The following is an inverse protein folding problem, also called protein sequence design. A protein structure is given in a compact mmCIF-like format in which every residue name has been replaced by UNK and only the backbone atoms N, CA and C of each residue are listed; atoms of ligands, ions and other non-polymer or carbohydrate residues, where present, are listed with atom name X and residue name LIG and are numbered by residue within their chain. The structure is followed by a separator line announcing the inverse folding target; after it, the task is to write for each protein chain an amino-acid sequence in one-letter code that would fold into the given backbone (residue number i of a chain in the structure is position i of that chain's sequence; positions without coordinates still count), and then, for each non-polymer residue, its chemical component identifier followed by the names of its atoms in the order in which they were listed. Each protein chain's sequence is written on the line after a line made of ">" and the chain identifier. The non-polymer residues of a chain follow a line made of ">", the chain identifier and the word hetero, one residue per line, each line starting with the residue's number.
data_IF_033714500548
#
_entry.id   IF_033714500548
#
_cell.length_a   1.000
_cell.length_b   1.000
_cell.length_c   1.000
_cell.angle_alpha   90.00
_cell.angle_beta   90.00
_cell.angle_gamma   90.00
#
_symmetry.space_group_name_H-M   'P 1'
#
loop_
_entity.id
_entity.type
_entity.pdbx_description
1 polymer ?
#
# COMPACT_ATOMS: atom_id res chain seq x y z
N UNK A 1 5.79 -16.88 14.00
CA UNK A 1 7.00 -16.09 14.06
C UNK A 1 5.60 -14.46 13.58
N UNK A 2 6.13 -13.26 13.80
CA UNK A 2 5.19 -12.31 13.83
C UNK A 2 5.34 -11.61 12.41
N UNK A 3 3.90 -11.13 12.36
CA UNK A 3 3.45 -10.67 10.65
C UNK A 3 2.72 -9.39 11.40
N UNK A 4 2.74 -8.41 10.45
CA UNK A 4 1.85 -7.31 9.66
C UNK A 4 1.10 -7.43 8.31
N UNK A 5 -0.31 -7.51 8.61
CA UNK A 5 -0.93 -7.46 7.30
C UNK A 5 -1.81 -6.00 7.58
N UNK A 6 -1.62 -5.92 6.49
CA UNK A 6 -2.18 -4.45 6.00
C UNK A 6 -3.60 -4.29 4.87
N UNK A 7 -4.48 -4.24 5.55
CA UNK A 7 -5.85 -3.51 4.20
C UNK A 7 -6.03 -2.08 3.67
N UNK A 8 -5.14 -1.55 2.72
CA UNK A 8 -5.29 -0.83 2.20
C UNK A 8 -6.61 0.13 1.73
N UNK A 9 -7.58 -0.83 2.14
CA UNK A 9 -8.86 -0.69 1.42
C UNK A 9 -9.81 -0.05 2.37
N UNK A 10 -8.79 -0.31 3.95
CA UNK A 10 -9.50 0.11 4.67
C UNK A 10 -9.26 1.40 5.78
N UNK A 11 -8.15 1.53 5.04
CA UNK A 11 -7.00 2.72 5.23
C UNK A 11 -7.66 4.44 5.03
N UNK A 12 -8.57 4.93 6.09
CA UNK A 12 -9.22 5.91 5.79
C UNK A 12 -8.26 7.00 5.41
N UNK A 13 -6.49 7.23 5.84
CA UNK A 13 -5.48 8.33 5.62
C UNK A 13 -5.70 9.23 7.10
N UNK A 14 -6.54 8.72 8.09
CA UNK A 14 -6.13 9.78 9.32
C UNK A 14 -4.74 9.85 10.05
N UNK A 15 -3.57 9.31 9.62
CA UNK A 15 -2.70 9.60 10.30
C UNK A 15 -2.75 8.93 11.87
N UNK A 16 -3.53 8.58 12.03
CA UNK A 16 -3.44 7.83 13.89
C UNK A 16 -1.82 6.68 13.97
N UNK A 17 -2.13 6.16 13.27
CA UNK A 17 -0.65 4.96 13.65
C UNK A 17 0.56 6.06 13.40
N UNK A 18 0.94 7.04 12.40
CA UNK A 18 1.89 8.01 12.70
C UNK A 18 2.23 8.64 13.92
N UNK A 19 1.25 9.15 13.59
CA UNK A 19 0.94 10.06 15.49
C UNK A 19 1.42 9.03 16.86
N UNK A 20 0.31 7.85 16.50
CA UNK A 20 0.85 7.07 17.83
C UNK A 20 2.44 6.78 17.78
N UNK A 21 2.97 6.10 17.05
CA UNK A 21 4.41 5.92 16.74
C UNK A 21 5.60 7.12 16.90
N UNK A 22 5.25 8.09 17.01
CA UNK A 22 5.80 9.32 17.14
C UNK A 22 5.65 10.21 18.94
N UNK A 23 4.71 9.48 19.15
CA UNK A 23 4.45 9.21 20.62
C UNK A 23 4.54 8.71 21.63
N UNK A 24 4.82 7.11 21.41
CA UNK A 24 5.51 5.89 22.06
C UNK A 24 7.21 6.26 21.52
N UNK A 25 7.74 6.97 20.57
CA UNK A 25 9.24 6.87 20.71
C UNK A 25 9.70 7.90 20.91
N UNK A 26 9.01 9.16 20.33
CA UNK A 26 9.81 10.84 20.37
C UNK A 26 9.94 11.17 22.49
N UNK A 27 11.15 11.21 22.45
CA UNK A 27 11.64 11.59 23.79
C UNK A 27 11.68 10.39 24.70
N UNK A 28 11.04 9.50 24.18
CA UNK A 28 11.74 8.59 24.90
C UNK A 28 12.67 6.87 24.46
N UNK A 29 13.37 6.97 25.69
CA UNK A 29 14.88 5.49 25.24
C UNK A 29 14.04 4.17 26.03
N UNK A 30 14.04 3.24 24.74
CA UNK A 30 13.74 1.69 25.04
C UNK A 30 15.05 0.91 24.48
N UNK A 31 16.11 0.96 25.00
CA UNK A 31 17.27 0.46 24.96
C UNK A 31 16.66 -1.04 25.58
N UNK A 32 17.32 -1.87 25.35
CA UNK A 32 18.11 -2.24 24.22
C UNK A 32 17.24 -1.86 22.93
N UNK A 33 16.40 -1.65 22.64
CA UNK A 33 15.42 -1.64 20.99
C UNK A 33 15.33 -0.42 20.14
N UNK A 34 15.83 0.66 20.89
CA UNK A 34 15.17 1.69 20.51
C UNK A 34 15.53 3.08 21.15
N UNK A 35 16.51 4.07 20.51
CA UNK A 35 16.69 5.13 21.07
C UNK A 35 15.79 6.28 20.46
N UNK A 36 16.00 7.08 21.40
CA UNK A 36 14.36 8.35 21.17
C UNK A 36 14.43 8.54 19.54
N UNK A 37 12.96 8.56 18.79
CA UNK A 37 12.98 9.46 17.59
C UNK A 37 13.02 10.31 17.84
N UNK A 38 13.77 10.81 16.32
CA UNK A 38 13.42 12.84 16.17
C UNK A 38 11.74 13.34 15.88
N UNK A 39 11.78 14.42 16.74
CA UNK A 39 10.32 14.74 16.23
C UNK A 39 10.00 14.88 14.91
N UNK A 40 11.03 15.42 13.60
CA UNK A 40 10.55 16.10 12.76
C UNK A 40 11.36 14.89 11.57
N UNK A 41 10.84 15.15 10.33
CA UNK A 41 11.71 13.91 9.26
C UNK A 41 11.88 12.79 9.63
N UNK A 42 11.64 12.01 10.62
CA UNK A 42 11.72 10.38 10.71
C UNK A 42 10.39 10.18 10.81
N UNK A 43 9.97 9.21 9.64
CA UNK A 43 8.84 8.02 10.09
C UNK A 43 8.65 7.16 10.02
N UNK A 44 8.80 6.41 11.09
CA UNK A 44 9.11 4.79 10.95
C UNK A 44 7.74 3.80 11.02
N UNK A 45 6.99 5.10 11.03
CA UNK A 45 5.27 4.59 10.43
C UNK A 45 4.99 5.49 9.67
N UNK A 46 5.12 5.55 8.58
CA UNK A 46 4.16 6.39 7.31
C UNK A 46 3.08 6.02 6.81
N UNK A 47 2.24 6.91 6.84
CA UNK A 47 1.04 7.21 5.70
C UNK A 47 1.85 7.59 4.05
N UNK A 48 1.55 6.82 3.16
CA UNK A 48 2.14 7.14 1.45
C UNK A 48 0.86 7.44 0.94
N UNK A 49 0.24 8.69 1.01
CA UNK A 49 -0.39 9.67 0.19
C UNK A 49 -0.48 8.87 -1.45
N UNK A 50 -1.45 9.11 -2.44
CA UNK A 50 -0.82 8.81 -3.86
C UNK A 50 -2.59 9.18 -4.36
N UNK A 51 -2.65 10.29 -5.14
CA UNK A 51 -4.02 10.80 -6.03
C UNK A 51 -3.67 9.98 -7.48
N UNK A 52 -5.00 9.52 -8.04
CA UNK A 52 -5.28 8.73 -9.28
C UNK A 52 -5.79 9.40 -9.60
N UNK A 53 -6.02 9.63 -11.02
CA UNK A 53 -6.67 9.82 -11.69
C UNK A 53 -6.70 11.47 -12.35
N UNK A 54 -8.14 11.94 -12.78
CA UNK A 54 -8.64 13.61 -13.13
C UNK A 54 -10.06 13.49 -12.93
N UNK A 55 -10.05 14.91 -12.59
CA UNK A 55 -11.61 15.41 -12.51
C UNK A 55 -12.50 14.88 -13.42
N UNK A 56 -13.74 14.06 -13.36
CA UNK A 56 -14.56 13.93 -12.03
C UNK A 56 -13.93 12.34 -11.28
N UNK A 57 -13.42 11.73 -12.26
CA UNK A 57 -13.06 10.32 -12.05
C UNK A 57 -11.64 10.70 -10.87
N UNK A 58 -11.34 10.98 -10.06
CA UNK A 58 -10.54 10.93 -8.96
C UNK A 58 -10.62 9.85 -7.63
N UNK A 59 -9.58 9.36 -7.47
CA UNK A 59 -9.45 8.69 -6.18
C UNK A 59 -7.90 8.78 -5.13
N UNK A 60 -8.30 8.74 -3.71
CA UNK A 60 -7.14 8.68 -2.94
C UNK A 60 -6.59 7.92 -2.58
N UNK A 61 -5.43 7.14 -2.28
CA UNK A 61 -4.53 5.86 -1.66
C UNK A 61 -3.73 6.22 -0.42
N UNK A 62 -4.06 5.80 0.63
CA UNK A 62 -3.42 6.01 1.92
C UNK A 62 -2.86 4.17 1.97
N UNK A 63 -1.40 4.45 1.52
CA UNK A 63 -0.54 3.09 1.97
C UNK A 63 0.15 3.46 3.62
N UNK A 64 -0.25 2.78 4.50
CA UNK A 64 0.45 2.37 5.92
C UNK A 64 2.22 1.50 5.57
N UNK A 65 2.71 2.45 5.33
CA UNK A 65 4.30 1.91 5.27
C UNK A 65 5.10 2.14 6.44
N UNK A 66 6.17 0.70 6.49
CA UNK A 66 6.85 0.65 7.85
C UNK A 66 7.83 -0.35 7.42
N UNK A 67 8.87 -0.56 8.40
CA UNK A 67 9.94 -1.90 7.97
C UNK A 67 9.31 -3.12 7.72
N UNK A 68 9.38 -3.73 6.56
CA UNK A 68 9.05 -4.78 6.11
C UNK A 68 9.28 -5.93 6.96
N UNK A 69 10.38 -5.80 7.92
CA UNK A 69 10.85 -6.56 8.71
C UNK A 69 11.43 -8.01 8.16
N UNK A 70 11.96 -8.44 6.74
CA UNK A 70 12.03 -9.24 5.73
C UNK A 70 12.96 -10.34 6.39
N UNK A 71 12.51 -11.43 5.94
CA UNK A 71 13.18 -12.78 6.39
C UNK A 71 14.61 -12.85 5.50
N UNK A 72 14.96 -12.43 4.67
CA UNK A 72 15.92 -12.26 4.21
C UNK A 72 16.15 -10.52 3.98
N UNK A 73 16.65 -9.77 5.17
CA UNK A 73 16.98 -8.25 5.54
C UNK A 73 18.12 -8.35 4.82
N UNK A 74 18.05 -7.04 3.75
CA UNK A 74 19.69 -7.05 3.48
C UNK A 74 20.41 -5.72 4.19
N UNK A 75 19.80 -5.24 5.23
CA UNK A 75 19.90 -4.93 6.06
C UNK A 75 20.81 -5.48 7.17
N UNK A 76 20.72 -6.59 7.55
CA UNK A 76 21.53 -7.68 7.94
C UNK A 76 22.91 -7.74 7.18
N UNK A 77 23.01 -7.92 6.29
CA UNK A 77 23.84 -8.25 5.56
C UNK A 77 24.64 -7.07 5.38
N UNK A 78 24.28 -5.73 5.68
CA UNK A 78 25.28 -4.54 5.61
C UNK A 78 25.66 -4.35 6.48
N UNK A 79 25.14 -4.90 7.92
CA UNK A 79 25.26 -4.42 9.08
C UNK A 79 26.59 -4.78 9.36
N UNK A 80 27.76 -3.84 10.41
CA UNK A 80 28.76 -4.69 10.90
C UNK A 80 28.70 -5.13 12.46
N UNK A 81 29.31 -5.97 13.18
CA UNK A 81 29.13 -5.85 14.37
C UNK A 81 28.00 -6.37 15.00
N UNK A 82 26.70 -7.17 13.95
CA UNK A 82 26.15 -8.00 14.34
C UNK A 82 25.12 -6.70 14.84
N UNK A 83 25.38 -5.32 14.53
CA UNK A 83 24.34 -4.23 14.99
C UNK A 83 23.10 -3.97 14.30
N UNK A 84 22.69 -5.61 13.44
CA UNK A 84 21.34 -5.54 12.61
C UNK A 84 20.86 -6.90 12.90
N UNK A 85 19.91 -7.10 13.37
CA UNK A 85 19.73 -8.74 14.01
C UNK A 85 18.09 -9.20 13.71
N UNK A 86 17.80 -10.47 13.93
CA UNK A 86 16.25 -11.12 13.93
C UNK A 86 15.87 -11.57 15.02
N UNK A 87 15.02 -10.88 15.63
CA UNK A 87 14.48 -11.46 16.90
C UNK A 87 13.79 -13.07 16.73
N UNK A 88 13.69 -13.63 17.48
CA UNK A 88 12.81 -15.35 17.46
C UNK A 88 11.82 -15.26 16.88
N UNK A 89 10.98 -13.73 17.47
CA UNK A 89 9.90 -13.66 16.95
C UNK A 89 9.81 -13.32 15.22
N UNK A 90 11.04 -12.99 14.70
CA UNK A 90 10.72 -12.71 13.49
C UNK A 90 11.14 -11.03 13.09
N UNK A 91 10.71 -10.23 14.24
CA UNK A 91 11.29 -8.67 14.11
C UNK A 91 12.96 -8.55 14.09
N UNK A 92 13.18 -7.88 12.71
CA UNK A 92 14.75 -7.53 12.58
C UNK A 92 14.75 -6.10 13.52
N UNK A 93 15.59 -5.64 14.10
CA UNK A 93 15.91 -4.82 15.10
C UNK A 93 17.47 -4.29 14.71
N UNK A 94 17.47 -2.86 14.84
CA UNK A 94 18.95 -2.31 14.70
C UNK A 94 19.35 -1.73 16.60
N UNK A 95 20.34 -2.70 16.60
CA UNK A 95 21.00 -2.13 18.17
C UNK A 95 21.60 -0.32 18.44
N UNK A 96 20.82 0.06 19.09
CA UNK A 96 21.15 1.37 18.77
C UNK A 96 22.63 1.57 19.31
N UNK A 97 23.53 1.13 20.00
CA UNK A 97 24.88 1.09 20.09
C UNK A 97 25.66 0.68 19.54
N UNK A 98 25.58 -0.95 18.96
CA UNK A 98 26.61 -1.03 17.41
C UNK A 98 26.37 -0.67 16.42
N UNK A 99 24.92 0.04 16.34
CA UNK A 99 25.50 0.68 14.81
C UNK A 99 25.19 1.98 14.92
N UNK A 100 26.27 2.49 15.84
CA UNK A 100 27.07 4.34 16.15
C UNK A 100 27.65 4.38 15.12
N UNK A 101 27.34 5.12 14.20
CA UNK A 101 28.41 5.72 12.77
C UNK A 101 28.37 4.88 11.96
N UNK A 102 26.92 3.91 11.49
CA UNK A 102 26.96 3.04 10.46
C UNK A 102 26.04 3.40 9.38
N UNK A 103 26.33 4.54 8.84
CA UNK A 103 25.26 5.38 7.92
C UNK A 103 25.12 4.47 6.71
N UNK A 104 25.17 3.13 6.18
CA UNK A 104 25.80 2.66 5.52
C UNK A 104 24.67 1.72 5.19
N UNK A 105 24.00 1.91 6.67
CA UNK A 105 22.89 1.09 6.61
C UNK A 105 21.26 1.71 6.20
N UNK A 106 21.37 2.99 6.46
CA UNK A 106 20.39 3.90 5.42
C UNK A 106 19.88 3.20 3.88
N UNK A 107 21.22 3.28 3.21
CA UNK A 107 20.99 2.76 1.86
C UNK A 107 20.75 1.56 1.76
N UNK A 108 21.18 0.22 2.75
CA UNK A 108 20.96 -0.74 2.78
C UNK A 108 19.69 -0.89 2.94
N UNK A 109 18.78 -0.14 2.76
CA UNK A 109 17.09 -1.01 3.08
C UNK A 109 16.35 -0.44 1.57
N UNK A 110 16.20 -1.10 0.49
CA UNK A 110 15.56 -0.94 -0.48
C UNK A 110 14.21 -0.38 -0.52
N UNK A 111 13.50 -0.58 0.61
CA UNK A 111 12.18 0.12 1.10
C UNK A 111 12.35 1.43 1.43
N UNK A 112 13.73 2.39 1.78
CA UNK A 112 13.69 3.38 2.49
C UNK A 112 13.52 3.79 3.77
N UNK A 113 13.19 1.92 4.71
CA UNK A 113 12.39 2.21 6.06
C UNK A 113 13.77 3.01 7.12
N UNK A 114 15.31 2.52 6.80
CA UNK A 114 15.90 3.43 7.92
C UNK A 114 16.44 4.73 7.70
N UNK A 115 16.11 5.58 8.64
CA UNK A 115 16.32 6.72 8.57
C UNK A 115 17.67 7.15 9.39
N UNK A 116 18.28 8.17 8.67
CA UNK A 116 19.67 8.38 9.84
C UNK A 116 19.40 9.29 10.98
N UNK A 117 20.16 9.28 12.11
CA UNK A 117 19.54 10.30 13.47
C UNK A 117 21.03 11.25 13.48
N UNK A 118 20.77 12.49 12.71
CA UNK A 118 22.22 13.17 13.22
C UNK A 118 22.84 13.34 14.47
N UNK A 119 21.70 13.56 15.08
CA UNK A 119 21.97 13.98 16.78
C UNK A 119 22.35 13.01 17.53
N UNK A 120 22.35 11.81 17.38
CA UNK A 120 22.54 10.65 17.78
C UNK A 120 23.80 9.44 17.09
N UNK A 121 23.75 10.08 15.80
CA UNK A 121 25.12 9.62 14.66
C UNK A 121 24.43 7.90 14.55
N UNK A 122 23.06 7.63 15.21
CA UNK A 122 22.57 6.02 15.00
C UNK A 122 21.76 5.80 13.94
N UNK A 123 21.60 4.66 12.72
CA UNK A 123 20.42 4.80 12.33
C UNK A 123 18.92 3.92 12.76
N UNK A 124 18.30 4.68 12.81
CA UNK A 124 16.76 4.10 13.35
C UNK A 124 15.51 3.85 12.26
N UNK A 125 14.52 2.76 12.52
CA UNK A 125 13.32 2.36 11.91
C UNK A 125 12.41 2.19 12.78
N UNK A 126 11.53 1.12 12.17
CA UNK A 126 10.50 0.55 13.12
C UNK A 126 11.01 -0.48 14.15
N UNK A 127 10.36 -0.22 14.79
CA UNK A 127 10.90 -1.60 15.80
C UNK A 127 9.91 -2.66 15.95
N UNK A 128 8.95 -2.48 15.30
CA UNK A 128 7.48 -3.66 15.44
C UNK A 128 6.79 -2.95 16.98
N UNK A 129 7.71 -2.26 17.30
CA UNK A 129 7.45 -1.85 19.11
C UNK A 129 7.82 -3.44 20.18
N UNK A 130 8.84 -3.67 19.90
CA UNK A 130 9.15 -4.69 20.42
C UNK A 130 9.46 -4.65 21.73
N UNK A 131 9.72 -3.80 22.48
CA UNK A 131 9.16 -3.22 23.86
C UNK A 131 8.14 -3.58 24.44
N UNK A 132 6.99 -3.47 23.55
CA UNK A 132 5.41 -3.67 24.05
C UNK A 132 5.36 -5.03 23.48
N UNK A 133 5.48 -5.55 22.67
CA UNK A 133 5.11 -7.18 22.39
C UNK A 133 5.93 -7.93 23.42
N UNK A 134 6.88 -8.12 23.83
CA UNK A 134 7.60 -7.92 25.09
C UNK A 134 6.70 -7.85 26.21
N UNK A 135 6.25 -7.50 26.61
CA UNK A 135 4.77 -7.07 27.50
C UNK A 135 3.74 -7.70 27.15
N UNK A 136 3.67 -8.68 26.02
CA UNK A 136 2.43 -9.54 25.59
C UNK A 136 1.52 -8.21 24.46
N UNK A 137 1.84 -7.19 24.92
CA UNK A 137 0.88 -6.03 23.97
C UNK A 137 1.41 -5.73 22.32
N UNK A 138 0.13 -5.16 21.27
CA UNK A 138 0.35 -5.05 20.34
C UNK A 138 0.93 -3.58 19.94
N UNK A 139 1.27 -3.51 18.94
CA UNK A 139 2.23 -2.59 18.24
C UNK A 139 1.48 -1.33 18.45
N UNK A 140 1.86 0.22 18.59
CA UNK A 140 0.76 1.24 18.52
C UNK A 140 0.47 1.82 17.65
N UNK A 141 0.67 1.29 16.24
CA UNK A 141 0.08 1.73 14.99
C UNK A 141 -0.77 0.59 14.83
N UNK A 142 -1.48 -0.33 15.42
CA UNK A 142 -2.31 -1.10 15.59
C UNK A 142 -3.05 -1.05 16.48
N UNK A 143 -3.20 -0.68 17.81
CA UNK A 143 -3.86 -0.30 18.90
C UNK A 143 -4.51 0.89 18.26
N UNK A 144 -4.11 2.19 17.65
CA UNK A 144 -4.34 3.37 17.61
C UNK A 144 -5.19 2.89 16.09
N UNK A 145 -5.45 2.03 15.55
CA UNK A 145 -6.11 2.07 14.17
C UNK A 145 -7.71 1.50 14.07
N UNK A 146 -8.46 2.69 14.38
CA UNK A 146 -9.90 2.38 14.61
C UNK A 146 -10.39 1.62 13.57
N UNK A 147 -9.97 1.74 12.16
CA UNK A 147 -10.51 0.91 10.83
C UNK A 147 -10.08 -0.43 10.79
N UNK A 148 -9.11 -0.87 12.17
CA UNK A 148 -8.70 -2.34 12.16
C UNK A 148 -7.53 -2.46 10.42
N UNK A 149 -7.38 -1.85 9.96
CA UNK A 149 -6.57 -1.81 8.98
C UNK A 149 -5.77 -2.29 9.06
N UNK A 150 -4.82 -2.33 9.99
CA UNK A 150 -3.08 -2.21 10.20
C UNK A 150 -3.38 -4.00 11.49
N UNK A 151 -3.12 -5.05 11.34
CA UNK A 151 -3.02 -6.41 12.16
C UNK A 151 -2.27 -6.59 12.09
N UNK A 152 -1.15 -7.32 13.72
CA UNK A 152 -0.45 -7.80 13.81
C UNK A 152 -0.51 -9.27 14.51
N UNK A 153 0.35 -10.30 14.22
CA UNK A 153 -0.12 -11.37 15.02
C UNK A 153 0.96 -12.63 14.65
N UNK A 154 0.73 -13.76 15.23
CA UNK A 154 1.34 -15.14 14.70
C UNK A 154 1.30 -15.26 13.61
N UNK A 155 1.82 -15.33 12.50
CA UNK A 155 1.75 -15.69 10.95
C UNK A 155 0.56 -17.28 10.41
N UNK A 156 0.47 -17.91 11.33
CA UNK A 156 -0.47 -18.67 11.91
C UNK A 156 -1.87 -18.68 11.88
N UNK A 157 -1.93 -17.43 13.24
CA UNK A 157 -3.25 -17.08 13.28
C UNK A 157 -3.83 -15.92 12.22
N UNK A 158 -2.49 -15.39 10.85
CA UNK A 158 -2.98 -14.54 10.21
C UNK A 158 -3.14 -14.84 8.55
N UNK A 159 -2.63 -16.68 8.52
CA UNK A 159 -2.95 -17.33 7.03
C UNK A 159 -3.73 -16.75 6.27
N UNK A 160 -4.88 -16.76 6.62
CA UNK A 160 -6.32 -17.25 5.81
C UNK A 160 -6.01 -15.59 5.35
N UNK A 161 -5.65 -14.54 5.86
CA UNK A 161 -5.25 -13.10 5.19
C UNK A 161 -4.17 -13.05 4.35
N UNK A 162 -3.15 -13.64 4.43
CA UNK A 162 -1.67 -13.58 4.37
C UNK A 162 -1.47 -14.41 2.73
N UNK A 163 -2.59 -15.00 2.63
CA UNK A 163 -2.86 -16.03 1.37
C UNK A 163 -3.57 -15.35 0.28
N UNK A 164 -4.39 -14.27 0.77
CA UNK A 164 -5.01 -13.02 -0.22
C UNK A 164 -4.02 -11.79 -0.95
N UNK A 165 -3.12 -11.95 0.11
CA UNK A 165 -2.38 -10.51 0.36
C UNK A 165 -0.89 -10.57 -0.73
N UNK A 166 -0.77 -9.57 -0.89
CA UNK A 166 0.70 -9.01 -1.47
C UNK A 166 1.72 -8.82 -1.13
N UNK A 167 2.82 -9.06 -1.59
CA UNK A 167 4.04 -8.10 -0.76
C UNK A 167 4.57 -6.95 -1.11
N UNK A 168 5.54 -5.76 -0.56
CA UNK A 168 5.90 -4.91 -1.48
C UNK A 168 7.60 -5.68 -2.27
N UNK A 169 7.63 -4.87 -3.60
CA UNK A 169 8.40 -5.86 -4.60
C UNK A 169 9.01 -6.79 -4.23
N UNK A 170 8.43 -7.75 -4.78
CA UNK A 170 8.48 -9.15 -4.81
C UNK A 170 9.71 -9.59 -5.32
N UNK A 171 10.03 -8.80 -6.39
CA UNK A 171 11.11 -8.98 -6.83
C UNK A 171 12.59 -9.00 -6.65
N UNK A 172 12.71 -8.34 -5.83
CA UNK A 172 13.74 -8.16 -4.51
C UNK A 172 13.97 -9.51 -3.97
N UNK A 173 12.91 -10.20 -3.72
CA UNK A 173 13.25 -11.90 -3.05
C UNK A 173 13.75 -11.58 -1.51
N UNK A 174 13.39 -10.85 -0.88
CA UNK A 174 13.56 -10.42 -0.10
C UNK A 174 12.72 -10.82 1.47
N UNK A 175 12.00 -11.83 0.94
CA UNK A 175 10.33 -11.90 1.37
C UNK A 175 10.00 -11.31 2.76
N UNK A 176 9.04 -9.94 2.61
CA UNK A 176 8.62 -8.78 3.49
C UNK A 176 7.90 -9.80 4.55
N UNK A 177 7.34 -9.38 6.03
CA UNK A 177 6.81 -10.26 7.09
C UNK A 177 5.36 -8.79 6.84
N UNK A 178 5.46 -8.02 6.55
CA UNK A 178 4.50 -7.03 5.73
C UNK A 178 3.53 -7.46 4.63
N UNK A 179 2.79 -7.63 4.69
CA UNK A 179 1.41 -8.58 3.64
C UNK A 179 0.51 -7.28 3.68
N UNK A 180 0.29 -7.14 2.66
CA UNK A 180 -0.91 -5.71 2.03
C UNK A 180 -2.18 -6.52 1.41
N UNK A 181 -3.05 -6.05 1.81
CA UNK A 181 -4.64 -6.89 1.20
C UNK A 181 -4.99 -5.68 0.31
N UNK A 182 -5.70 -5.93 -1.03
CA UNK A 182 -6.04 -4.40 -1.72
C UNK A 182 -5.17 -3.29 -1.57
N UNK A 183 -4.21 -3.88 -2.42
CA UNK A 183 -3.15 -2.87 -3.04
C UNK A 183 -3.54 -2.08 -4.17
N UNK A 184 -4.01 -1.03 -4.15
CA UNK A 184 -4.27 -0.24 -5.39
C UNK A 184 -3.42 -0.86 -6.57
N UNK A 185 -4.25 -0.99 -7.28
CA UNK A 185 -3.72 -0.68 -9.10
C UNK A 185 -4.16 0.52 -9.79
N UNK A 186 -3.78 0.77 -11.44
CA UNK A 186 -4.39 1.73 -12.02
C UNK A 186 -5.97 1.62 -11.86
N UNK A 187 -6.71 2.60 -12.26
CA UNK A 187 -8.37 2.31 -12.77
C UNK A 187 -8.80 2.67 -14.22
N UNK A 188 -9.30 2.22 -15.00
CA UNK A 188 -10.09 3.03 -15.83
C UNK A 188 -11.46 3.08 -15.72
N UNK A 189 -12.02 4.25 -15.86
CA UNK A 189 -13.36 4.93 -15.01
C UNK A 189 -13.73 5.89 -16.52
N UNK A 190 -15.33 6.18 -16.11
CA UNK A 190 -16.01 7.22 -17.34
C UNK A 190 -17.55 6.89 -17.12
N UNK A 191 -18.23 7.00 -18.30
CA UNK A 191 -19.77 7.68 -17.99
C UNK A 191 -20.13 7.38 -18.98
N UNK A 192 -21.44 7.07 -19.31
CA UNK A 192 -22.29 6.53 -20.62
C UNK A 192 -23.56 7.76 -20.67
N UNK A 193 -24.16 7.97 -21.51
CA UNK A 193 -25.30 8.98 -21.68
C UNK A 193 -26.04 8.55 -23.24
N UNK A 194 -27.26 8.91 -23.19
CA UNK A 194 -28.16 9.11 -24.23
C UNK A 194 -27.91 10.64 -24.60
N UNK A 195 -27.19 11.36 -25.98
CA UNK A 195 -26.83 12.43 -26.07
C UNK A 195 -28.66 13.36 -26.73
N UNK A 196 -29.03 12.44 -27.16
CA UNK A 196 -30.65 12.89 -27.31
C UNK A 196 -31.81 13.15 -26.09
N UNK A 197 -31.71 12.07 -25.67
CA UNK A 197 -32.33 12.33 -24.21
C UNK A 197 -31.89 13.53 -23.30
N UNK A 198 -30.31 13.42 -23.35
CA UNK A 198 -29.64 14.18 -22.56
C UNK A 198 -29.35 13.43 -20.68
N UNK A 199 -29.65 11.89 -21.18
CA UNK A 199 -29.36 10.86 -19.78
C UNK A 199 -28.72 10.19 -19.79
N UNK A 200 -28.04 10.01 -18.69
CA UNK A 200 -27.55 8.76 -18.24
C UNK A 200 -28.38 7.35 -18.59
N UNK A 201 -27.34 6.15 -19.09
CA UNK A 201 -27.77 5.07 -19.07
C UNK A 201 -27.20 4.09 -17.93
N UNK A 202 -28.18 3.32 -17.10
CA UNK A 202 -27.52 2.58 -16.42
C UNK A 202 -28.14 1.20 -17.13
N UNK A 203 -27.18 0.59 -16.97
CA UNK A 203 -27.30 -0.95 -17.17
C UNK A 203 -26.51 -1.14 -18.48
N UNK A 204 -25.70 -0.53 -19.04
CA UNK A 204 -25.30 -1.00 -19.75
C UNK A 204 -24.15 -2.02 -20.16
N UNK A 205 -23.70 -2.80 -20.55
CA UNK A 205 -22.43 -3.29 -20.50
C UNK A 205 -21.34 -3.14 -21.39
N UNK A 206 -19.97 -2.88 -20.05
CA UNK A 206 -18.92 -2.59 -20.58
C UNK A 206 -17.79 -3.62 -20.49
N UNK A 207 -17.16 -3.95 -21.09
CA UNK A 207 -16.00 -4.69 -21.15
C UNK A 207 -14.76 -4.45 -21.72
N UNK A 208 -13.67 -4.38 -20.47
CA UNK A 208 -12.20 -3.90 -20.80
C UNK A 208 -11.85 -5.04 -21.25
N UNK A 209 -10.62 -5.23 -22.18
CA UNK A 209 -9.71 -6.11 -22.29
C UNK A 209 -8.36 -5.47 -22.16
N UNK A 210 -7.43 -6.56 -21.81
CA UNK A 210 -5.97 -6.35 -21.60
C UNK A 210 -5.62 -6.82 -23.13
N UNK A 211 -4.70 -6.44 -23.70
CA UNK A 211 -4.37 -6.61 -24.70
C UNK A 211 -2.90 -7.61 -24.71
N UNK A 212 -2.08 -7.37 -23.90
CA UNK A 212 -1.30 -8.33 -23.82
C UNK A 212 -1.20 -9.49 -23.15
N UNK A 213 -2.03 -9.80 -21.72
CA UNK A 213 -2.42 -10.66 -21.22
C UNK A 213 -3.39 -11.48 -21.80
N UNK A 214 -4.47 -10.93 -22.08
CA UNK A 214 -5.87 -11.40 -22.76
C UNK A 214 -7.00 -11.65 -22.03
N UNK A 215 -6.44 -10.85 -20.69
CA UNK A 215 -6.96 -10.98 -19.62
C UNK A 215 -8.69 -9.97 -20.14
N UNK A 216 -10.11 -9.99 -19.79
CA UNK A 216 -10.63 -9.41 -20.03
C UNK A 216 -12.19 -9.29 -18.26
N UNK A 217 -12.31 -8.01 -18.09
CA UNK A 217 -13.16 -7.67 -17.25
C UNK A 217 -14.48 -7.25 -17.72
N UNK A 218 -15.52 -7.29 -17.38
CA UNK A 218 -16.99 -7.06 -17.76
C UNK A 218 -17.56 -6.49 -16.59
N UNK A 219 -18.28 -5.32 -16.13
CA UNK A 219 -19.09 -4.40 -15.48
C UNK A 219 -20.42 -4.17 -16.41
N UNK A 220 -21.05 -3.32 -15.67
CA UNK A 220 -22.38 -2.33 -16.18
C UNK A 220 -22.16 -1.47 -15.94
N UNK A 221 -22.83 -0.22 -16.25
CA UNK A 221 -23.23 1.05 -15.63
C UNK A 221 -24.02 1.30 -14.54
N UNK A 222 -23.88 1.87 -13.77
CA UNK A 222 -24.45 1.89 -12.38
C UNK A 222 -25.70 3.32 -12.79
N UNK A 223 -26.99 3.59 -11.90
CA UNK A 223 -27.38 4.58 -11.73
C UNK A 223 -27.48 5.95 -12.29
N UNK A 224 -25.76 6.36 -11.81
CA UNK A 224 -24.77 7.80 -12.28
C UNK A 224 -24.48 7.39 -14.10
N UNK A 225 -24.92 6.37 -14.30
CA UNK A 225 -24.01 5.97 -15.51
C UNK A 225 -22.99 5.45 -15.26
N UNK A 226 -22.05 5.40 -14.61
CA UNK A 226 -20.58 5.52 -14.24
C UNK A 226 -20.11 3.96 -14.15
N UNK A 227 -19.14 3.66 -14.86
CA UNK A 227 -18.52 2.20 -14.96
C UNK A 227 -17.37 2.56 -14.38
N UNK A 228 -16.56 1.40 -13.60
CA UNK A 228 -14.84 1.58 -13.00
C UNK A 228 -14.35 -0.06 -13.06
N UNK A 229 -12.75 0.14 -13.35
CA UNK A 229 -12.28 -0.87 -13.81
C UNK A 229 -11.19 -1.01 -12.49
N UNK A 230 -11.12 -1.52 -10.91
CA UNK A 230 -10.18 -1.00 -10.26
C UNK A 230 -8.87 -1.89 -10.34
N UNK A 231 -7.79 -1.43 -9.68
CA UNK A 231 -6.40 -2.72 -9.56
C UNK A 231 -5.98 -3.02 -10.90
N UNK A 232 -6.08 -2.57 -11.61
CA UNK A 232 -5.24 -2.33 -12.68
C UNK A 232 -4.06 -2.24 -13.03
N UNK A 233 -3.22 -3.86 -13.61
CA UNK A 233 -1.65 -3.31 -14.43
C UNK A 233 -1.53 -2.68 -14.96
N UNK A 234 -0.18 -1.74 -15.29
CA UNK A 234 -0.01 -1.19 -16.34
C UNK A 234 0.27 -1.87 -17.94
N UNK A 235 -0.36 -1.38 -18.98
CA UNK A 235 -0.46 -1.90 -20.16
C UNK A 235 -1.40 -1.37 -21.16
N UNK A 236 -1.46 -2.26 -22.22
CA UNK A 236 -2.58 -1.29 -22.86
C UNK A 236 -3.97 -2.24 -23.41
N UNK A 237 -4.71 -1.53 -23.57
CA UNK A 237 -6.38 -2.25 -23.41
C UNK A 237 -7.22 -1.82 -24.04
N UNK A 238 -8.14 -2.71 -24.18
CA UNK A 238 -9.29 -1.48 -24.93
C UNK A 238 -10.79 -1.71 -24.48
N UNK A 239 -12.07 -1.05 -24.75
CA UNK A 239 -13.22 -1.46 -24.34
C UNK A 239 -14.05 -1.45 -25.22
N UNK A 240 -15.24 -1.95 -24.99
CA UNK A 240 -16.02 -2.46 -25.74
C UNK A 240 -17.82 -1.84 -25.07
N UNK A 241 -18.22 -1.51 -25.45
CA UNK A 241 -19.55 -0.82 -25.08
C UNK A 241 -20.93 -1.33 -25.56
N UNK A 242 -21.95 -2.11 -24.81
CA UNK A 242 -23.11 -2.51 -25.81
C UNK A 242 -24.24 -2.44 -25.11
N UNK A 243 -25.28 -1.68 -25.39
CA UNK A 243 -26.62 -1.32 -24.55
C UNK A 243 -27.55 -2.14 -25.78
N UNK A 244 -28.92 -2.87 -25.16
CA UNK A 244 -29.86 -2.77 -26.38
C UNK A 244 -30.37 -1.40 -26.55
N UNK A 245 -30.78 -1.25 -28.15
CA UNK A 245 -31.24 -0.25 -28.74
C UNK A 245 -30.11 0.98 -28.78
N UNK A 246 -28.76 0.95 -28.86
CA UNK A 246 -28.05 1.61 -29.09
C UNK A 246 -26.51 0.97 -29.64
N UNK A 247 -25.93 1.85 -30.65
CA UNK A 247 -24.83 1.62 -31.49
C UNK A 247 -24.06 0.93 -30.38
N UNK A 248 -23.53 -0.17 -30.74
CA UNK A 248 -21.94 -0.59 -30.26
C UNK A 248 -20.85 0.61 -30.10
N UNK A 249 -20.06 0.99 -28.88
CA UNK A 249 -18.59 1.53 -29.13
C UNK A 249 -17.66 0.69 -29.01
N UNK A 250 -16.76 1.12 -29.52
CA UNK A 250 -15.29 0.33 -28.89
C UNK A 250 -14.32 1.33 -28.88
N UNK A 251 -13.38 1.16 -28.15
CA UNK A 251 -12.03 1.86 -28.01
C UNK A 251 -10.97 1.08 -28.36
N UNK A 252 -10.01 1.04 -29.06
CA UNK A 252 -9.00 0.54 -28.95
C UNK A 252 -7.78 1.06 -28.74
N UNK A 253 -6.77 0.66 -28.07
CA UNK A 253 -5.76 1.61 -27.32
C UNK A 253 -5.85 2.32 -25.92
N UNK A 254 -6.55 1.86 -24.73
CA UNK A 254 -6.19 2.49 -23.64
C UNK A 254 -5.15 2.19 -23.18
N UNK A 255 -4.20 3.11 -23.03
CA UNK A 255 -2.64 3.02 -22.75
C UNK A 255 -3.28 3.55 -20.84
N UNK A 256 -2.97 1.88 -20.46
CA UNK A 256 -2.61 2.52 -18.82
C UNK A 256 -0.81 2.59 -18.35
N UNK A 257 -0.89 3.72 -17.99
CA UNK A 257 0.46 3.96 -17.21
C UNK A 257 0.27 4.68 -16.67
N UNK A 258 -0.49 5.43 -15.78
CA UNK A 258 -2.09 6.11 -15.12
C UNK A 258 -3.27 5.53 -14.92
N UNK A 259 -3.61 6.04 -14.11
CA UNK A 259 -5.47 5.71 -13.83
C UNK A 259 -6.07 6.58 -15.00
N UNK A 260 -7.28 5.99 -16.24
CA UNK A 260 -7.80 6.69 -16.88
C UNK A 260 -8.81 7.42 -16.48
N UNK A 261 -9.04 8.50 -16.88
CA UNK A 261 -10.59 8.69 -16.82
C UNK A 261 -11.04 8.78 -18.35
N UNK A 262 -11.89 8.11 -19.05
CA UNK A 262 -12.42 8.41 -20.52
C UNK A 262 -13.02 9.63 -20.53
N UNK A 263 -14.01 9.88 -19.36
CA UNK A 263 -15.00 10.90 -19.42
C UNK A 263 -16.37 10.55 -19.93
N UNK A 264 -17.01 11.39 -20.90
CA UNK A 264 -18.83 10.96 -20.85
C UNK A 264 -18.35 10.50 -22.18
N UNK A 265 -18.83 9.09 -22.10
CA UNK A 265 -19.14 8.29 -23.75
C UNK A 265 -20.66 8.55 -24.24
N UNK A 266 -21.10 9.31 -25.32
CA UNK A 266 -22.23 9.03 -25.59
C UNK A 266 -22.54 7.81 -26.39
N UNK A 267 -24.07 7.52 -26.53
CA UNK A 267 -24.03 5.97 -26.83
C UNK A 267 -25.11 6.74 -27.99
N UNK A 268 -24.65 6.24 -29.26
CA UNK A 268 -25.86 6.56 -30.26
C UNK A 268 -27.34 5.62 -30.39
N UNK A 269 -28.39 5.94 -30.55
CA UNK A 269 -29.21 5.48 -31.18
C UNK A 269 -29.63 4.71 -32.21
N UNK A 270 -29.93 3.04 -32.19
CA UNK A 270 -29.80 2.76 -33.72
C UNK A 270 -30.74 3.37 -34.71
#
# INVERSE_FOLDING_TARGET
>A
MKVFVIDVAKCSGCYSCQLACKNEHVGKDWTPYAKPQPQTGHFWMKIKETEHGSIPKVKVEYRPTLCMHCDDASCIKAAKDGAVYRRKDGLVIIDPEKAKGQKQLVEACPYGAIYWNEELNIPQKCTGCAHLVDEGEVPRCVDACAHEAIKFGEEEELADLIAKAEVMQPELGLRPRVYYLNLPGFFVAGDVYDPVSDEIIEGAEITLNNKQTGESWTTKSDDFGDFWFKRLKSGQYSLDIKMSGYKPIQISDIAVDKSVNLGSLSLERE
#
